data_IF_242311451365
#
_entry.id   IF_242311451365
#
_cell.length_a   1.000
_cell.length_b   1.000
_cell.length_c   1.000
_cell.angle_alpha   90.00
_cell.angle_beta   90.00
_cell.angle_gamma   90.00
#
_symmetry.space_group_name_H-M   'P 1'
#
loop_
_entity.id
_entity.type
_entity.pdbx_description
1 polymer ?
#
# COMPACT_ATOMS: atom_id res chain seq x y z
N UNK A 1 -53.51 14.18 30.27
CA UNK A 1 -52.10 13.80 29.92
C UNK A 1 -51.59 13.30 28.67
N UNK A 2 -51.56 14.52 27.71
CA UNK A 2 -51.03 14.05 26.54
C UNK A 2 -49.38 14.67 25.90
N UNK A 3 -48.84 13.61 25.35
CA UNK A 3 -47.96 13.81 25.21
C UNK A 3 -47.43 14.72 24.04
N UNK A 4 -46.01 14.93 24.12
CA UNK A 4 -45.72 16.03 22.75
C UNK A 4 -45.19 14.99 21.88
N UNK A 5 -45.10 15.20 20.85
CA UNK A 5 -44.82 15.08 19.31
C UNK A 5 -43.60 15.30 19.06
N UNK A 6 -42.90 13.70 18.49
CA UNK A 6 -41.58 14.06 18.29
C UNK A 6 -41.08 14.70 16.97
N UNK A 7 -40.51 15.74 16.98
CA UNK A 7 -39.91 16.44 15.95
C UNK A 7 -38.75 15.77 15.35
N UNK A 8 -39.01 15.34 14.37
CA UNK A 8 -38.04 14.38 13.02
C UNK A 8 -37.35 15.37 12.48
N UNK A 9 -35.78 15.60 12.64
CA UNK A 9 -35.20 16.74 12.24
C UNK A 9 -35.01 16.36 10.57
N UNK A 10 -35.29 16.80 9.58
CA UNK A 10 -34.95 16.47 8.52
C UNK A 10 -33.89 15.88 7.92
N UNK A 11 -33.63 14.85 7.51
CA UNK A 11 -32.23 14.64 6.71
C UNK A 11 -31.91 14.81 5.60
N UNK A 12 -30.69 16.12 6.33
CA UNK A 12 -29.56 16.22 5.08
C UNK A 12 -29.88 16.19 3.76
N UNK A 13 -30.28 16.10 3.03
CA UNK A 13 -30.22 15.81 1.60
C UNK A 13 -29.28 16.76 1.09
N UNK A 14 -28.13 16.76 0.97
CA UNK A 14 -26.81 17.65 0.21
C UNK A 14 -27.24 17.76 -1.00
N UNK A 15 -27.17 18.79 -1.92
CA UNK A 15 -27.60 19.16 -3.47
C UNK A 15 -26.70 18.23 -4.46
N UNK A 16 -27.71 17.47 -4.84
CA UNK A 16 -26.82 16.16 -6.17
C UNK A 16 -25.65 16.14 -6.56
N UNK A 17 -24.99 17.54 -6.97
CA UNK A 17 -23.93 17.68 -7.55
C UNK A 17 -22.62 17.89 -6.34
N UNK A 18 -23.14 17.64 -5.53
CA UNK A 18 -21.73 17.35 -4.55
C UNK A 18 -21.55 15.72 -4.00
N UNK A 19 -22.54 15.19 -4.45
CA UNK A 19 -23.08 13.61 -4.51
C UNK A 19 -22.12 12.83 -5.94
N UNK A 20 -22.26 13.05 -6.89
CA UNK A 20 -21.58 13.21 -8.21
C UNK A 20 -20.10 13.55 -8.14
N UNK A 21 -19.76 14.48 -7.73
CA UNK A 21 -18.47 15.36 -7.69
C UNK A 21 -17.69 14.03 -6.73
N UNK A 22 -18.00 13.76 -5.43
CA UNK A 22 -17.49 13.28 -4.45
C UNK A 22 -17.37 11.71 -5.22
N UNK A 23 -18.33 11.13 -6.21
CA UNK A 23 -18.39 9.77 -6.64
C UNK A 23 -17.25 9.60 -7.85
N UNK A 24 -16.98 10.83 -8.36
CA UNK A 24 -16.17 11.13 -9.46
C UNK A 24 -14.81 11.24 -8.78
N UNK A 25 -14.46 11.69 -7.99
CA UNK A 25 -13.06 12.15 -7.04
C UNK A 25 -12.80 10.23 -6.89
N UNK A 26 -13.81 9.96 -5.88
CA UNK A 26 -13.29 8.37 -5.28
C UNK A 26 -13.04 7.50 -6.20
N UNK A 27 -13.60 7.70 -7.52
CA UNK A 27 -13.23 7.07 -8.59
C UNK A 27 -12.16 7.14 -9.50
N UNK A 28 -11.22 8.34 -9.63
CA UNK A 28 -10.16 8.72 -9.75
C UNK A 28 -8.65 8.23 -8.94
N UNK A 29 -9.56 8.28 -7.89
CA UNK A 29 -8.67 8.26 -6.50
C UNK A 29 -8.46 6.38 -6.33
N UNK A 30 -9.76 5.69 -6.89
CA UNK A 30 -9.29 4.51 -6.68
C UNK A 30 -8.88 4.11 -7.97
N UNK A 31 -8.89 4.61 -9.59
CA UNK A 31 -8.04 4.40 -10.53
C UNK A 31 -6.50 4.63 -10.12
N UNK A 32 -6.39 5.83 -9.85
CA UNK A 32 -4.49 5.72 -9.68
C UNK A 32 -4.52 5.21 -8.18
N UNK A 33 -5.00 4.46 -7.46
CA UNK A 33 -4.71 3.36 -6.20
C UNK A 33 -4.23 1.94 -7.34
N UNK A 34 -5.31 1.47 -8.06
CA UNK A 34 -5.24 0.39 -8.88
C UNK A 34 -4.20 0.47 -9.57
N UNK A 35 -3.86 2.05 -10.10
CA UNK A 35 -2.28 1.63 -11.37
C UNK A 35 -1.10 1.83 -10.60
N UNK A 36 -1.09 1.96 -9.25
CA UNK A 36 0.00 2.04 -8.50
C UNK A 36 0.15 0.79 -8.30
N UNK A 37 -0.78 -0.06 -7.92
CA UNK A 37 -1.05 -1.41 -7.81
C UNK A 37 -0.60 -2.70 -8.82
N UNK A 38 -0.49 -2.16 -9.80
CA UNK A 38 -0.55 -2.75 -11.38
C UNK A 38 0.76 -2.18 -11.59
N UNK A 39 1.63 -1.45 -11.36
CA UNK A 39 2.80 -1.28 -11.98
C UNK A 39 3.66 -1.81 -10.51
N UNK A 40 3.42 -2.38 -9.76
CA UNK A 40 4.31 -3.02 -8.63
C UNK A 40 4.25 -4.22 -9.53
N UNK A 41 2.62 -5.21 -9.87
CA UNK A 41 2.72 -6.56 -10.49
C UNK A 41 3.61 -6.77 -11.46
N UNK A 42 3.34 -5.47 -12.58
CA UNK A 42 4.37 -5.68 -13.64
C UNK A 42 5.82 -5.64 -13.32
N UNK A 43 5.91 -4.76 -12.58
CA UNK A 43 7.72 -4.95 -12.24
C UNK A 43 7.99 -6.65 -11.23
N UNK A 44 7.53 -6.68 -10.35
CA UNK A 44 7.51 -8.29 -10.01
C UNK A 44 7.45 -9.49 -11.02
N UNK A 45 6.58 -9.36 -11.87
CA UNK A 45 6.50 -10.48 -13.54
C UNK A 45 7.77 -10.25 -14.53
N UNK A 46 8.53 -9.19 -14.03
CA UNK A 46 9.62 -8.45 -14.93
C UNK A 46 8.98 -8.26 -16.38
N UNK A 47 7.57 -7.56 -16.50
CA UNK A 47 7.37 -6.72 -17.93
C UNK A 47 7.49 -5.04 -17.82
N UNK A 48 8.04 -4.55 -16.67
CA UNK A 48 8.03 -3.12 -16.51
C UNK A 48 9.28 -2.92 -15.78
N UNK A 49 10.22 -2.77 -16.68
CA UNK A 49 11.62 -2.52 -16.58
C UNK A 49 11.90 -1.11 -15.31
N UNK A 50 13.23 -1.00 -14.93
CA UNK A 50 13.14 0.54 -14.06
C UNK A 50 13.71 2.00 -14.73
N UNK A 51 13.25 1.45 -16.19
CA UNK A 51 13.19 3.11 -16.79
C UNK A 51 11.94 3.14 -17.67
N UNK A 52 10.86 2.27 -17.82
CA UNK A 52 9.68 2.24 -18.64
C UNK A 52 8.70 2.69 -17.36
N UNK A 53 8.01 4.33 -18.18
CA UNK A 53 7.20 4.91 -17.43
C UNK A 53 5.84 4.57 -18.24
N UNK A 54 4.97 3.95 -17.17
CA UNK A 54 3.79 3.77 -17.65
C UNK A 54 2.86 4.74 -17.32
N UNK A 55 2.06 5.37 -18.00
CA UNK A 55 1.11 6.23 -18.17
C UNK A 55 -0.60 6.21 -17.49
N UNK A 56 -0.81 6.72 -16.35
CA UNK A 56 -1.53 6.06 -15.69
C UNK A 56 -3.08 6.90 -16.75
N UNK A 57 -3.36 8.22 -17.61
CA UNK A 57 -3.78 8.25 -18.58
C UNK A 57 -4.15 7.79 -19.54
N UNK A 58 -3.14 7.25 -20.21
CA UNK A 58 -3.58 6.27 -20.88
C UNK A 58 -3.77 4.81 -20.74
N UNK A 59 -3.40 4.29 -19.65
CA UNK A 59 -3.84 3.10 -18.89
C UNK A 59 -5.38 2.43 -18.77
N UNK A 60 -5.64 1.48 -19.40
CA UNK A 60 -7.29 1.30 -19.24
C UNK A 60 -7.79 0.60 -17.94
N UNK A 61 -8.59 0.87 -17.22
CA UNK A 61 -9.53 0.07 -16.26
C UNK A 61 -10.39 -0.67 -17.22
N UNK A 62 -10.58 -2.45 -17.15
CA UNK A 62 -11.81 -3.33 -17.76
C UNK A 62 -12.19 -3.44 -16.70
N UNK A 63 -13.71 -4.17 -16.79
CA UNK A 63 -14.56 -5.13 -16.02
C UNK A 63 -13.42 -6.27 -15.19
N UNK A 64 -12.63 -6.81 -16.12
CA UNK A 64 -11.31 -8.02 -15.86
C UNK A 64 -10.08 -7.97 -15.54
N UNK A 65 -9.81 -6.54 -16.26
CA UNK A 65 -8.61 -6.59 -16.15
C UNK A 65 -7.54 -5.19 -16.50
N UNK A 66 -6.73 -4.73 -15.89
CA UNK A 66 -5.67 -3.63 -16.17
C UNK A 66 -4.99 -3.53 -16.99
N UNK A 67 -4.99 -2.96 -17.99
CA UNK A 67 -4.01 -2.58 -19.01
C UNK A 67 -3.27 -1.48 -18.99
N UNK A 68 -2.05 -1.83 -18.51
CA UNK A 68 -0.89 -0.38 -18.30
C UNK A 68 0.10 -0.44 -19.48
N UNK A 69 -0.24 1.00 -20.06
CA UNK A 69 0.26 1.60 -21.46
C UNK A 69 1.43 2.75 -20.56
N UNK A 70 2.02 2.75 -22.27
CA UNK A 70 3.03 4.09 -22.18
C UNK A 70 2.17 5.22 -22.25
N UNK A 71 3.00 6.60 -22.48
CA UNK A 71 2.80 7.57 -23.03
C UNK A 71 1.91 7.48 -24.26
N UNK A 72 3.12 6.76 -25.15
CA UNK A 72 2.33 6.96 -26.71
C UNK A 72 1.03 5.77 -26.49
N UNK A 73 0.41 5.29 -25.72
CA UNK A 73 -0.22 4.37 -25.78
C UNK A 73 0.09 2.78 -26.20
N UNK A 74 1.08 2.79 -26.13
CA UNK A 74 1.34 1.23 -26.59
C UNK A 74 1.45 0.46 -25.36
N UNK A 75 0.47 -0.95 -25.22
CA UNK A 75 1.08 -1.58 -24.02
C UNK A 75 1.45 -2.00 -23.62
N UNK A 76 1.94 -2.73 -22.36
CA UNK A 76 3.03 -2.51 -21.89
C UNK A 76 2.70 -4.50 -21.35
N UNK A 77 1.61 -4.25 -20.05
CA UNK A 77 0.77 -5.30 -19.33
C UNK A 77 -0.53 -5.45 -19.46
N UNK A 78 -1.46 -6.25 -19.64
CA UNK A 78 -2.68 -6.58 -19.14
C UNK A 78 -2.51 -7.44 -17.76
N UNK A 79 -2.94 -6.98 -16.54
CA UNK A 79 -2.91 -7.82 -15.77
C UNK A 79 -4.44 -8.22 -14.71
N UNK A 80 -4.43 -9.31 -14.87
CA UNK A 80 -5.96 -9.69 -14.16
C UNK A 80 -6.58 -8.69 -12.77
N UNK A 81 -7.58 -7.85 -12.97
CA UNK A 81 -8.23 -7.28 -11.75
C UNK A 81 -7.87 -8.22 -10.39
N UNK A 82 -8.33 -8.87 -10.23
CA UNK A 82 -8.51 -9.70 -8.88
C UNK A 82 -6.75 -9.75 -8.29
N UNK A 83 -6.10 -9.79 -8.93
CA UNK A 83 -4.51 -9.56 -8.68
C UNK A 83 -4.21 -8.38 -8.16
N UNK A 84 -4.18 -7.20 -9.27
CA UNK A 84 -4.13 -5.62 -8.81
C UNK A 84 -4.87 -5.69 -7.82
N UNK A 85 -6.56 -5.99 -7.54
CA UNK A 85 -7.12 -5.58 -6.32
C UNK A 85 -6.38 -5.98 -4.60
N UNK A 86 -5.82 -7.85 -5.35
CA UNK A 86 -4.77 -7.99 -3.95
C UNK A 86 -3.58 -7.25 -3.43
N UNK A 87 -2.72 -7.17 -4.42
CA UNK A 87 -2.04 -5.96 -4.49
C UNK A 87 -1.73 -4.46 -3.63
N UNK A 88 -3.28 -4.13 -4.24
CA UNK A 88 -3.95 -3.14 -3.52
C UNK A 88 -4.33 -3.24 -1.85
N UNK A 89 -4.70 -4.22 -1.59
CA UNK A 89 -4.87 -4.62 -0.26
C UNK A 89 -3.53 -5.13 0.67
N UNK A 90 -3.26 -5.18 0.12
CA UNK A 90 -1.75 -5.24 -0.11
C UNK A 90 -0.91 -4.02 0.70
N UNK A 91 -1.23 -3.30 -0.51
CA UNK A 91 -0.89 -1.83 -0.03
C UNK A 91 -1.33 -1.14 1.26
N UNK A 92 -2.47 -1.40 1.12
CA UNK A 92 -3.10 -0.54 1.96
C UNK A 92 -3.10 -1.47 3.50
N UNK A 93 -2.32 -2.45 3.51
CA UNK A 93 -2.17 -3.30 4.74
C UNK A 93 -0.52 -2.61 5.37
N UNK A 94 0.12 -2.57 4.49
CA UNK A 94 1.52 -2.11 4.34
C UNK A 94 1.56 -0.62 4.95
N UNK A 95 0.62 0.44 4.21
CA UNK A 95 0.70 1.77 4.30
C UNK A 95 -0.20 1.61 6.20
N UNK A 96 -0.99 0.87 6.58
CA UNK A 96 -1.42 1.08 7.70
C UNK A 96 -0.82 0.15 8.71
N UNK A 97 -0.38 -0.72 8.52
CA UNK A 97 0.83 -1.36 9.79
C UNK A 97 1.98 -0.29 9.75
N UNK A 98 2.74 0.46 8.79
CA UNK A 98 4.04 1.47 8.81
C UNK A 98 3.59 2.90 9.46
N UNK A 99 2.08 3.28 9.94
CA UNK A 99 1.47 4.03 10.31
C UNK A 99 0.78 3.43 12.06
N UNK A 100 0.19 2.52 12.37
CA UNK A 100 -0.67 1.82 13.13
C UNK A 100 0.53 1.37 14.46
N UNK A 101 1.75 0.67 14.03
CA UNK A 101 2.87 0.22 14.79
C UNK A 101 2.97 1.46 16.18
N UNK A 102 2.31 2.36 16.38
CA UNK A 102 2.25 2.90 17.54
C UNK A 102 1.36 2.92 18.45
N UNK A 103 0.11 2.78 18.13
CA UNK A 103 -1.13 2.26 18.52
C UNK A 103 -0.96 1.31 19.81
N UNK A 104 -0.65 0.51 19.78
CA UNK A 104 0.02 -0.31 21.03
C UNK A 104 1.28 -0.08 22.09
N UNK A 105 1.88 1.26 22.21
CA UNK A 105 2.65 1.77 22.63
C UNK A 105 1.74 3.51 23.29
N UNK A 106 0.97 3.82 22.59
CA UNK A 106 -0.19 5.02 22.65
C UNK A 106 -1.04 4.91 23.91
N UNK A 107 -1.13 3.17 24.06
CA UNK A 107 -2.26 2.67 25.38
C UNK A 107 -1.48 3.02 26.65
N UNK A 108 -0.61 4.04 27.06
CA UNK A 108 0.00 4.76 27.99
C UNK A 108 -0.97 5.89 28.59
N UNK A 109 -2.03 6.10 27.69
CA UNK A 109 -3.17 7.12 28.13
C UNK A 109 -2.81 8.50 28.39
N UNK A 110 -1.91 9.13 27.54
CA UNK A 110 -1.50 11.04 28.07
C UNK A 110 -1.19 11.13 26.82
N UNK A 111 -0.93 10.73 25.51
CA UNK A 111 -0.84 11.94 23.96
C UNK A 111 -1.93 12.45 23.47
N UNK A 112 -2.21 13.63 23.44
CA UNK A 112 -2.99 14.05 22.94
C UNK A 112 -3.08 13.60 20.82
N UNK A 113 -4.14 14.18 20.24
CA UNK A 113 -3.93 13.43 18.95
C UNK A 113 -3.12 13.92 17.76
N UNK A 114 -1.51 13.00 17.91
CA UNK A 114 -0.80 13.74 17.25
C UNK A 114 -0.82 14.13 15.52
N UNK A 115 -0.24 14.71 14.93
CA UNK A 115 -0.83 14.58 13.61
C UNK A 115 0.31 13.25 13.08
N UNK A 116 -0.72 12.24 11.78
CA UNK A 116 0.20 11.26 11.79
C UNK A 116 1.12 11.27 10.96
N UNK A 117 1.50 12.52 10.45
CA UNK A 117 3.01 13.43 9.63
C UNK A 117 4.13 13.21 11.30
N UNK A 118 3.97 14.26 12.09
CA UNK A 118 4.79 13.90 13.13
C UNK A 118 5.14 12.95 13.46
N UNK A 119 3.92 12.01 13.79
CA UNK A 119 4.44 10.29 14.14
C UNK A 119 5.23 9.91 13.35
N UNK A 120 5.24 9.80 11.90
CA UNK A 120 5.91 9.55 10.88
C UNK A 120 7.60 9.70 10.69
N UNK A 121 7.53 10.92 11.00
CA UNK A 121 9.04 11.51 11.50
C UNK A 121 9.92 10.96 12.63
N UNK A 122 9.21 10.43 13.94
CA UNK A 122 10.00 10.09 14.79
C UNK A 122 9.76 8.01 14.59
N UNK A 123 9.84 7.77 13.46
CA UNK A 123 9.33 6.56 12.85
C UNK A 123 11.46 6.29 12.60
N UNK A 124 11.57 5.29 12.09
CA UNK A 124 13.13 4.75 11.60
C UNK A 124 12.71 5.18 10.37
N UNK A 125 13.99 5.39 9.27
CA UNK A 125 14.06 5.63 8.15
C UNK A 125 13.73 4.42 6.98
N UNK A 126 13.55 3.33 7.66
CA UNK A 126 13.23 2.44 6.85
C UNK A 126 11.89 2.44 6.72
N UNK A 127 10.72 3.01 7.57
CA UNK A 127 9.16 2.97 8.31
C UNK A 127 8.99 4.48 6.91
N UNK A 128 9.59 5.25 7.19
CA UNK A 128 9.74 6.46 6.48
C UNK A 128 9.96 6.64 4.97
N UNK A 129 11.01 6.29 4.57
CA UNK A 129 11.00 5.69 2.78
C UNK A 129 10.35 4.75 2.42
N UNK A 130 9.68 3.85 3.59
CA UNK A 130 8.67 2.44 2.97
C UNK A 130 7.17 3.47 2.66
N UNK A 131 6.85 4.48 3.88
CA UNK A 131 5.36 5.03 3.57
C UNK A 131 5.30 6.09 2.13
N UNK A 132 6.85 6.96 2.34
CA UNK A 132 7.42 7.52 0.89
C UNK A 132 6.94 7.16 0.03
N UNK A 133 7.69 5.98 -0.39
CA UNK A 133 7.47 4.87 -1.40
C UNK A 133 5.90 4.53 -1.68
N UNK A 134 5.13 4.28 -1.15
CA UNK A 134 3.87 3.81 -1.17
C UNK A 134 3.24 4.99 -1.42
N UNK A 135 3.50 6.48 -0.64
CA UNK A 135 2.82 7.84 -1.33
C UNK A 135 2.96 7.86 -3.01
N UNK A 136 4.13 7.63 -3.43
CA UNK A 136 4.97 8.22 -4.88
C UNK A 136 4.29 7.21 -5.62
N UNK A 137 3.54 5.84 -5.61
CA UNK A 137 3.71 5.08 -6.69
C UNK A 137 4.71 3.57 -7.20
N UNK A 138 6.21 4.19 -5.80
CA UNK A 138 7.28 3.31 -6.45
C UNK A 138 7.39 2.23 -5.57
N UNK A 139 8.36 1.68 -6.05
CA UNK A 139 8.43 -0.08 -5.97
C UNK A 139 9.08 0.14 -4.36
N UNK A 140 8.30 -1.00 -3.65
CA UNK A 140 9.01 -0.74 -2.21
C UNK A 140 8.98 -2.42 -2.31
N UNK A 141 9.66 -3.26 -1.05
CA UNK A 141 9.99 -4.75 -0.95
C UNK A 141 8.97 -5.27 -0.17
N UNK A 142 8.44 -6.49 -0.89
CA UNK A 142 7.10 -7.19 -0.14
C UNK A 142 7.99 -8.24 0.05
N UNK A 143 7.61 -8.85 1.34
CA UNK A 143 7.64 -10.03 1.93
C UNK A 143 6.15 -10.19 1.63
N UNK A 144 6.29 -11.47 1.65
CA UNK A 144 4.85 -12.32 1.95
C UNK A 144 4.66 -12.69 3.48
N UNK A 145 3.53 -13.07 4.19
CA UNK A 145 3.40 -13.44 5.42
C UNK A 145 4.57 -14.62 5.83
N UNK A 146 5.56 -13.74 6.68
CA UNK A 146 6.89 -14.34 7.19
C UNK A 146 6.63 -15.78 8.10
N UNK A 147 5.70 -15.48 8.51
CA UNK A 147 4.76 -16.68 9.48
C UNK A 147 4.04 -17.67 8.64
N UNK A 148 4.00 -17.60 8.01
CA UNK A 148 3.40 -19.07 6.67
C UNK A 148 4.90 -19.74 6.50
N UNK A 149 6.00 -19.00 6.06
CA UNK A 149 7.10 -19.54 5.64
C UNK A 149 8.10 -20.24 6.89
N UNK A 150 7.65 -19.58 8.17
CA UNK A 150 7.99 -20.32 9.48
C UNK A 150 7.53 -21.70 10.00
N UNK A 151 6.20 -21.79 9.24
CA UNK A 151 5.67 -22.78 9.58
C UNK A 151 5.55 -24.03 9.03
N UNK A 152 5.79 -23.71 6.99
CA UNK A 152 6.49 -24.84 6.54
C UNK A 152 7.50 -25.11 6.91
N UNK A 153 8.58 -24.29 7.16
CA UNK A 153 10.19 -24.73 7.49
C UNK A 153 9.69 -25.45 8.53
N UNK A 154 8.68 -25.53 9.90
CA UNK A 154 8.97 -26.31 10.60
C UNK A 154 8.31 -27.54 10.65
N UNK A 155 6.95 -27.44 9.43
CA UNK A 155 6.57 -29.11 8.87
C UNK A 155 7.50 -29.72 8.04
N UNK A 156 8.63 -28.96 7.32
CA UNK A 156 9.67 -30.02 6.53
C UNK A 156 10.37 -30.43 7.35
N UNK A 157 10.95 -29.63 9.13
CA UNK A 157 12.12 -30.09 9.86
C UNK A 157 11.39 -31.42 10.24
N UNK A 158 10.15 -31.55 11.09
CA UNK A 158 9.41 -32.56 11.77
C UNK A 158 9.10 -33.86 10.40
N UNK A 159 9.20 -33.72 9.16
CA UNK A 159 9.25 -34.33 8.38
C UNK A 159 10.65 -35.48 7.94
N UNK A 160 11.17 -34.27 8.14
CA UNK A 160 13.32 -34.71 7.89
C UNK A 160 14.21 -33.00 8.40
N UNK A 161 14.84 -33.62 8.78
CA UNK A 161 16.16 -32.55 9.03
C UNK A 161 16.64 -31.98 7.44
N UNK A 162 17.07 -32.77 7.32
CA UNK A 162 17.56 -32.30 5.91
C UNK A 162 16.87 -30.90 4.66
N UNK A 163 15.34 -31.45 4.32
CA UNK A 163 14.41 -30.70 3.39
C UNK A 163 14.49 -29.18 4.42
N UNK A 164 13.91 -29.69 5.78
CA UNK A 164 13.81 -28.27 6.39
C UNK A 164 15.12 -27.42 6.39
N UNK A 165 16.45 -27.86 6.69
CA UNK A 165 17.77 -26.98 6.59
C UNK A 165 17.58 -26.24 5.43
N UNK A 166 17.51 -27.05 4.41
CA UNK A 166 17.53 -26.58 2.64
C UNK A 166 16.51 -25.12 2.87
N UNK A 167 15.45 -25.51 3.37
CA UNK A 167 14.38 -24.06 3.53
C UNK A 167 14.83 -23.22 3.78
N UNK A 168 15.27 -23.49 5.44
CA UNK A 168 15.73 -22.22 6.16
C UNK A 168 16.88 -21.80 5.44
N UNK A 169 17.84 -22.45 4.82
CA UNK A 169 18.84 -21.87 3.97
C UNK A 169 18.05 -20.59 2.97
N UNK A 170 17.12 -21.31 2.11
CA UNK A 170 16.51 -20.21 0.56
C UNK A 170 15.87 -19.24 1.65
N UNK A 171 15.12 -19.66 2.80
CA UNK A 171 14.77 -18.81 3.67
C UNK A 171 15.09 -17.45 4.00
N UNK A 172 16.35 -17.53 4.52
CA UNK A 172 17.33 -16.75 5.23
C UNK A 172 17.96 -15.74 3.62
N UNK A 173 18.18 -16.53 2.83
CA UNK A 173 18.66 -15.53 1.42
C UNK A 173 17.93 -14.73 1.17
N UNK A 174 16.47 -15.31 0.76
CA UNK A 174 15.48 -14.00 0.36
C UNK A 174 15.27 -13.17 1.72
N UNK A 175 15.29 -13.42 2.81
CA UNK A 175 15.31 -12.23 3.73
C UNK A 175 16.53 -11.32 3.73
N UNK A 176 17.94 -11.67 3.53
CA UNK A 176 18.77 -10.80 2.95
C UNK A 176 18.51 -10.12 1.94
N UNK A 177 18.00 -10.67 0.73
CA UNK A 177 17.86 -9.75 -0.36
C UNK A 177 16.49 -8.81 -0.09
N UNK A 178 15.42 -9.30 1.07
CA UNK A 178 14.73 -8.23 1.23
C UNK A 178 15.81 -6.99 1.98
N UNK A 179 16.31 -7.46 2.63
CA UNK A 179 16.63 -6.36 3.70
C UNK A 179 17.50 -5.36 2.85
N UNK A 180 18.27 -5.96 1.54
CA UNK A 180 19.56 -5.27 1.07
C UNK A 180 18.01 -4.30 0.10
N UNK A 181 17.46 -4.43 -0.41
CA UNK A 181 16.47 -4.23 -1.39
C UNK A 181 15.39 -2.79 -0.47
N UNK A 182 15.40 -3.10 0.86
CA UNK A 182 14.80 -2.12 2.23
C UNK A 182 16.22 -0.60 2.24
N UNK A 183 17.48 -1.33 2.52
CA UNK A 183 18.23 0.02 2.60
C UNK A 183 18.58 0.62 0.85
N UNK A 184 18.50 -0.16 0.05
CA UNK A 184 18.30 0.88 -1.35
C UNK A 184 17.10 1.59 -1.72
N UNK A 185 16.22 0.76 -0.87
CA UNK A 185 15.61 2.03 -0.97
C UNK A 185 15.25 3.40 -0.06
N UNK A 186 16.18 3.22 1.12
CA UNK A 186 16.33 4.35 2.12
C UNK A 186 17.51 4.92 1.20
N UNK A 187 18.65 4.23 0.69
CA UNK A 187 19.49 5.32 -0.08
C UNK A 187 19.22 6.06 -0.90
N UNK A 188 17.92 5.52 -1.55
CA UNK A 188 17.64 5.95 -2.65
C UNK A 188 16.36 7.32 -2.04
N UNK A 189 15.24 7.26 -1.43
CA UNK A 189 15.23 8.38 -0.30
C UNK A 189 15.92 9.13 0.39
N UNK A 190 17.06 9.20 0.92
CA UNK A 190 18.01 9.89 1.46
C UNK A 190 18.71 10.74 0.42
N UNK A 191 18.97 9.89 -0.69
CA UNK A 191 19.61 10.77 -2.34
C UNK A 191 18.66 12.12 -2.76
N UNK A 192 16.77 11.68 -2.61
CA UNK A 192 16.41 12.56 -3.20
C UNK A 192 15.79 13.76 -1.38
N UNK A 193 16.60 13.96 -0.77
CA UNK A 193 16.12 14.64 0.44
C UNK A 193 15.44 14.26 1.99
N UNK A 194 14.96 13.23 1.64
CA UNK A 194 13.95 12.42 2.64
C UNK A 194 13.30 13.02 2.09
N UNK A 195 12.31 13.27 1.28
CA UNK A 195 11.05 13.75 1.25
C UNK A 195 9.76 13.10 2.09
N UNK A 196 9.03 14.37 2.69
CA UNK A 196 7.99 13.45 3.37
C UNK A 196 6.86 13.07 2.29
N UNK A 197 6.33 12.08 3.10
CA UNK A 197 5.26 11.69 1.78
C UNK A 197 4.13 12.27 1.20
N UNK A 198 3.28 12.37 0.23
CA UNK A 198 2.74 13.10 -0.42
C UNK A 198 1.06 13.18 0.92
N UNK A 199 0.99 14.69 1.06
CA UNK A 199 -0.08 14.78 1.88
C UNK A 199 -1.62 14.32 1.71
N UNK A 200 -1.78 13.51 0.14
CA UNK A 200 -2.22 12.94 -0.14
C UNK A 200 -2.78 11.23 0.01
N UNK A 201 -1.56 10.98 0.33
CA UNK A 201 -1.52 9.57 1.18
C UNK A 201 -2.66 9.35 2.40
N UNK A 202 -2.03 10.26 2.90
CA UNK A 202 -3.05 9.59 4.58
C UNK A 202 -4.73 9.88 4.09
N UNK A 203 -5.00 11.01 3.42
CA UNK A 203 -6.31 10.78 2.33
C UNK A 203 -7.09 9.64 1.96
N UNK A 204 -6.10 9.19 1.12
CA UNK A 204 -6.04 8.30 -0.36
C UNK A 204 -6.30 6.49 0.95
N UNK A 205 -5.75 6.56 1.89
CA UNK A 205 -5.18 5.48 2.70
C UNK A 205 -6.01 5.51 3.79
N UNK A 206 -6.61 6.37 4.25
CA UNK A 206 -8.30 6.69 5.48
C UNK A 206 -7.25 6.88 6.45
N UNK A 207 -5.76 7.22 6.44
CA UNK A 207 -4.89 7.12 7.85
C UNK A 207 -4.94 8.19 9.01
N UNK A 208 -5.96 9.16 8.32
CA UNK A 208 -6.42 10.07 9.20
C UNK A 208 -6.96 9.87 10.09
N UNK A 209 -6.72 9.47 11.06
CA UNK A 209 -7.27 9.13 12.48
C UNK A 209 -7.65 10.54 13.43
#
# INVERSE_FOLDING_TARGET
MTSPPLHRSPRSNGPPARRTERRRIDREQGRQLLFAAAQDIARQQGLLDEGTTASLEQSVLSRTSFALKTEEGTLIARLPLPEVRRMLRFRHRQARLAVSRFDSSANLGLAAPMDPRQRLRLRSDEDRALVWAISQGRRFPCIGPWWRHLLIAAALLLLGVLPGVVYLVWLASRYRKHRQALNELVIRWRSLGKQDPDPSFFRLYSLEG
#
